data_IF_495338962702
#
_entry.id   IF_495338962702
#
_cell.length_a   1.000
_cell.length_b   1.000
_cell.length_c   1.000
_cell.angle_alpha   90.00
_cell.angle_beta   90.00
_cell.angle_gamma   90.00
#
_symmetry.space_group_name_H-M   'P 1'
#
loop_
_entity.id
_entity.type
_entity.pdbx_description
1 polymer ?
#
# COMPACT_ATOMS: atom_id res chain seq x y z
N UNK A 1 24.95 -28.85 -9.26
CA UNK A 1 24.82 -27.13 -9.35
C UNK A 1 23.74 -26.37 -8.24
N UNK A 2 24.28 -25.42 -7.94
CA UNK A 2 24.30 -24.85 -6.85
C UNK A 2 22.80 -24.53 -6.95
N UNK A 3 21.45 -24.44 -5.93
CA UNK A 3 20.62 -23.60 -6.59
C UNK A 3 21.10 -21.84 -6.02
N UNK A 4 20.87 -21.47 -7.04
CA UNK A 4 20.42 -20.11 -6.99
C UNK A 4 19.29 -19.43 -6.37
N UNK A 5 19.54 -19.15 -5.12
CA UNK A 5 18.20 -18.59 -4.37
C UNK A 5 17.43 -17.50 -4.99
N UNK A 6 16.04 -17.88 -5.21
CA UNK A 6 15.06 -17.17 -5.75
C UNK A 6 15.38 -15.76 -5.72
N UNK A 7 14.88 -14.77 -6.48
CA UNK A 7 14.54 -13.60 -6.14
C UNK A 7 13.25 -13.19 -5.62
N UNK A 8 13.38 -12.15 -4.86
CA UNK A 8 12.16 -11.60 -3.57
C UNK A 8 11.04 -11.92 -4.38
N UNK A 9 11.38 -11.04 -6.17
CA UNK A 9 10.02 -10.80 -6.98
C UNK A 9 9.35 -12.05 -7.20
N UNK A 10 10.31 -13.22 -7.33
CA UNK A 10 9.92 -14.87 -7.93
C UNK A 10 9.01 -15.33 -6.34
N UNK A 11 9.65 -15.26 -5.18
CA UNK A 11 8.96 -15.15 -4.20
C UNK A 11 7.57 -14.70 -3.82
N UNK A 12 7.63 -13.06 -4.09
CA UNK A 12 6.46 -12.86 -4.10
C UNK A 12 5.39 -13.18 -5.32
N UNK A 13 5.56 -13.83 -6.66
CA UNK A 13 4.59 -14.15 -6.79
C UNK A 13 4.44 -15.60 -6.48
N UNK A 14 5.24 -16.61 -6.68
CA UNK A 14 4.62 -17.87 -5.97
C UNK A 14 3.63 -17.77 -4.54
N UNK A 15 3.81 -16.36 -3.69
CA UNK A 15 3.05 -16.18 -2.58
C UNK A 15 1.88 -15.71 -3.34
N UNK A 16 1.79 -14.96 -4.17
CA UNK A 16 0.16 -14.30 -4.48
C UNK A 16 0.11 -16.15 -5.55
N UNK A 17 0.34 -16.29 -6.13
CA UNK A 17 -0.34 -17.86 -7.06
C UNK A 17 -0.74 -18.63 -6.02
N UNK A 18 -0.21 -19.24 -4.43
CA UNK A 18 -0.78 -19.86 -3.32
C UNK A 18 -2.42 -19.25 -3.12
N UNK A 19 -2.55 -17.61 -3.47
CA UNK A 19 -3.86 -17.08 -2.64
C UNK A 19 -4.18 -17.19 -3.90
N UNK A 20 -4.08 -17.36 -5.38
CA UNK A 20 -5.57 -17.63 -6.04
C UNK A 20 -6.90 -17.89 -5.73
N UNK A 21 -6.84 -19.01 -4.71
CA UNK A 21 -8.34 -19.62 -4.20
C UNK A 21 -8.70 -18.39 -3.99
N UNK A 22 -8.43 -17.67 -2.80
CA UNK A 22 -8.90 -16.86 -1.86
C UNK A 22 -9.37 -15.32 -2.57
N UNK A 23 -8.34 -15.27 -3.56
CA UNK A 23 -8.34 -13.73 -4.64
C UNK A 23 -10.21 -14.34 -5.12
N UNK A 24 -9.74 -15.44 -6.00
CA UNK A 24 -11.25 -15.72 -6.79
C UNK A 24 -12.62 -15.56 -5.98
N UNK A 25 -12.50 -16.45 -4.83
CA UNK A 25 -13.65 -16.36 -3.70
C UNK A 25 -13.97 -14.92 -3.63
N UNK A 26 -13.18 -13.80 -3.78
CA UNK A 26 -13.79 -12.47 -3.72
C UNK A 26 -14.80 -11.93 -4.50
N UNK A 27 -15.14 -10.92 -4.02
CA UNK A 27 -16.38 -10.46 -5.03
C UNK A 27 -15.89 -9.58 -6.41
N UNK A 28 -15.99 -9.19 -7.28
CA UNK A 28 -15.01 -8.25 -8.54
C UNK A 28 -14.23 -7.26 -7.93
N UNK A 29 -15.26 -6.06 -7.12
CA UNK A 29 -14.80 -5.09 -6.71
C UNK A 29 -13.25 -5.55 -5.81
N UNK A 30 -13.46 -6.17 -5.15
CA UNK A 30 -12.25 -7.16 -3.94
C UNK A 30 -11.18 -7.58 -4.64
N UNK A 31 -11.29 -7.74 -5.93
CA UNK A 31 -10.17 -8.38 -6.55
C UNK A 31 -9.46 -7.32 -6.77
N UNK A 32 -9.91 -6.43 -7.68
CA UNK A 32 -9.05 -5.45 -7.96
C UNK A 32 -8.51 -4.70 -6.84
N UNK A 33 -8.94 -4.74 -5.73
CA UNK A 33 -8.24 -3.82 -4.49
C UNK A 33 -7.23 -4.96 -4.05
N UNK A 34 -7.45 -6.51 -3.99
CA UNK A 34 -6.26 -7.36 -3.57
C UNK A 34 -5.26 -7.44 -4.87
N UNK A 35 -5.33 -7.75 -6.21
CA UNK A 35 -4.52 -7.11 -6.82
C UNK A 35 -3.76 -5.96 -6.58
N UNK A 36 -4.34 -4.92 -6.07
CA UNK A 36 -3.62 -3.89 -5.57
C UNK A 36 -2.48 -3.73 -4.87
N UNK A 37 -2.63 -4.56 -3.83
CA UNK A 37 -2.05 -4.56 -2.60
C UNK A 37 -0.66 -5.66 -2.93
N UNK A 38 -0.83 -6.36 -4.50
CA UNK A 38 -0.12 -7.20 -4.39
C UNK A 38 1.50 -6.20 -5.33
N UNK A 39 0.57 -4.72 -5.77
CA UNK A 39 1.53 -3.86 -6.24
C UNK A 39 2.12 -3.24 -5.40
N UNK A 40 2.02 -2.95 -4.56
CA UNK A 40 2.43 -2.21 -3.19
C UNK A 40 3.92 -3.26 -2.57
N UNK A 41 3.55 -4.45 -2.51
CA UNK A 41 4.59 -5.61 -2.24
C UNK A 41 5.81 -5.26 -3.14
N UNK A 42 5.26 -5.19 -4.46
CA UNK A 42 6.23 -5.16 -5.50
C UNK A 42 7.33 -4.09 -5.48
N UNK A 43 6.60 -3.28 -4.71
CA UNK A 43 8.18 -2.19 -4.34
C UNK A 43 8.71 -1.93 -3.39
N UNK A 44 9.09 -3.09 -2.36
CA UNK A 44 9.66 -3.30 -1.12
C UNK A 44 10.20 -5.08 -1.69
N UNK A 45 10.51 -5.37 -3.11
CA UNK A 45 11.21 -6.33 -3.27
C UNK A 45 12.59 -6.89 -2.70
N UNK A 46 13.49 -5.12 -2.63
CA UNK A 46 14.30 -5.30 -2.37
C UNK A 46 14.95 -5.57 -0.71
N UNK A 47 14.02 -4.92 -0.12
CA UNK A 47 13.73 -4.62 0.91
C UNK A 47 13.05 -5.89 2.00
N UNK A 48 12.78 -6.72 1.42
CA UNK A 48 12.66 -7.80 1.66
C UNK A 48 13.60 -9.04 1.88
N UNK A 49 14.33 -8.87 1.50
CA UNK A 49 15.79 -8.98 1.17
C UNK A 49 16.98 -9.39 2.52
N UNK A 50 16.02 -8.32 3.31
CA UNK A 50 17.18 -7.65 4.88
C UNK A 50 15.93 -8.45 5.55
N UNK A 51 14.79 -9.29 5.62
CA UNK A 51 14.08 -9.74 6.57
C UNK A 51 14.70 -11.51 6.48
N UNK A 52 15.98 -11.93 7.09
CA UNK A 52 16.28 -13.18 7.47
C UNK A 52 15.47 -14.51 7.74
N UNK A 53 14.74 -13.63 9.00
CA UNK A 53 14.10 -14.49 10.20
C UNK A 53 12.56 -14.83 10.06
N UNK A 54 11.81 -14.06 9.07
CA UNK A 54 10.51 -13.74 9.02
C UNK A 54 10.08 -14.71 7.55
N UNK A 55 8.75 -15.20 7.66
CA UNK A 55 7.92 -15.93 6.28
C UNK A 55 7.87 -14.94 5.10
N UNK A 56 7.82 -15.09 3.91
CA UNK A 56 8.07 -14.15 2.93
C UNK A 56 6.69 -13.07 2.58
N UNK A 57 5.84 -14.20 3.12
CA UNK A 57 4.50 -13.80 2.84
C UNK A 57 4.21 -12.92 4.37
N UNK A 58 4.75 -12.79 5.05
CA UNK A 58 4.24 -11.79 6.19
C UNK A 58 5.13 -10.72 5.82
N UNK A 59 6.33 -10.66 5.61
CA UNK A 59 7.23 -8.94 5.10
C UNK A 59 6.48 -8.35 3.73
N UNK A 60 6.01 -9.11 2.97
CA UNK A 60 4.79 -8.70 2.25
C UNK A 60 3.77 -8.01 2.82
N UNK A 61 2.87 -8.41 3.59
CA UNK A 61 1.90 -7.95 4.39
C UNK A 61 2.44 -6.87 5.17
N UNK A 62 3.62 -6.83 5.37
CA UNK A 62 3.93 -5.77 6.12
C UNK A 62 4.72 -4.25 5.52
N UNK A 63 5.09 -5.03 4.18
CA UNK A 63 5.04 -4.20 2.97
C UNK A 63 3.70 -3.27 1.83
N UNK A 64 3.27 -3.98 2.51
CA UNK A 64 1.25 -3.79 2.06
C UNK A 64 0.84 -2.85 3.24
N UNK A 65 0.93 -3.14 4.45
CA UNK A 65 0.49 -2.55 5.37
C UNK A 65 1.06 -0.63 5.43
N UNK A 66 2.74 -0.91 4.92
CA UNK A 66 3.33 0.37 5.33
C UNK A 66 2.69 1.09 3.68
N UNK A 67 2.59 0.89 2.81
CA UNK A 67 2.08 1.75 1.64
C UNK A 67 0.69 2.28 1.70
N UNK A 68 0.16 1.32 2.60
CA UNK A 68 -1.79 1.71 2.90
C UNK A 68 -1.78 2.73 4.15
N UNK A 69 -0.43 2.60 5.01
CA UNK A 69 -0.31 3.81 6.00
C UNK A 69 0.26 5.16 5.01
N UNK A 70 0.93 5.02 3.91
CA UNK A 70 0.82 5.94 3.75
C UNK A 70 0.21 6.84 2.87
N UNK A 71 -0.44 6.13 2.49
CA UNK A 71 -1.81 6.67 1.56
C UNK A 71 -2.80 7.44 2.64
N UNK A 72 -2.63 6.75 3.49
CA UNK A 72 -4.07 7.40 4.80
C UNK A 72 -3.41 8.95 5.47
N UNK A 73 -1.65 8.60 5.70
CA UNK A 73 -0.91 9.82 6.07
C UNK A 73 -1.51 11.06 4.99
N UNK A 74 -1.12 10.70 4.03
CA UNK A 74 -1.25 11.72 2.42
C UNK A 74 -2.85 12.04 2.47
N UNK A 75 -4.09 11.18 2.02
CA UNK A 75 -5.43 11.29 2.86
C UNK A 75 -5.81 12.49 3.64
N UNK A 76 -5.21 12.21 4.93
CA UNK A 76 -5.34 13.08 6.41
C UNK A 76 -4.68 14.33 5.82
N UNK A 77 -3.40 14.41 5.59
CA UNK A 77 -2.78 15.92 5.06
C UNK A 77 -3.42 16.53 4.15
N UNK A 78 -4.05 15.97 2.73
CA UNK A 78 -4.63 16.64 2.23
C UNK A 78 -6.09 17.55 2.68
N UNK A 79 -6.73 16.57 3.33
CA UNK A 79 -7.72 16.95 3.90
C UNK A 79 -7.95 18.35 5.01
N UNK A 80 -6.75 17.94 5.49
CA UNK A 80 -6.11 18.97 6.64
C UNK A 80 -5.50 20.50 6.04
N UNK A 81 -5.25 20.18 4.41
CA UNK A 81 -4.72 21.78 4.03
C UNK A 81 -6.01 22.29 3.13
N UNK A 82 -6.74 21.29 2.91
CA UNK A 82 -8.14 21.71 2.50
C UNK A 82 -8.74 23.04 3.49
N UNK A 83 -9.39 21.99 4.78
CA UNK A 83 -9.55 22.73 5.56
C UNK A 83 -8.71 24.11 6.01
N UNK A 84 -7.72 23.68 6.06
CA UNK A 84 -6.66 25.08 6.59
C UNK A 84 -7.24 26.38 5.41
N UNK A 85 -7.66 26.07 4.14
CA UNK A 85 -8.03 26.51 2.87
C UNK A 85 -8.99 27.51 3.14
N UNK A 86 -10.21 26.78 3.34
CA UNK A 86 -11.17 27.56 3.66
C UNK A 86 -11.51 28.04 4.79
N UNK A 87 -10.85 27.44 6.16
CA UNK A 87 -11.04 28.64 7.02
C UNK A 87 -10.33 29.93 6.58
N UNK A 88 -9.16 29.84 5.97
CA UNK A 88 -8.83 31.32 5.10
C UNK A 88 -9.37 32.01 3.86
N UNK A 89 -10.47 31.37 2.92
CA UNK A 89 -11.52 32.35 2.60
C UNK A 89 -12.63 32.30 3.73
N UNK A 90 -13.31 31.73 4.34
CA UNK A 90 -14.13 32.27 5.31
C UNK A 90 -13.58 33.85 5.95
N UNK A 91 -12.21 33.70 6.77
CA UNK A 91 -11.90 34.79 7.24
C UNK A 91 -11.46 36.32 6.18
N UNK A 92 -11.45 35.71 4.89
CA UNK A 92 -11.01 37.23 4.09
C UNK A 92 -12.37 37.64 3.44
N UNK A 93 -13.78 36.38 3.24
CA UNK A 93 -14.68 36.97 2.99
C UNK A 93 -15.50 37.89 4.16
N UNK A 94 -15.38 37.92 4.88
CA UNK A 94 -15.76 38.70 6.61
C UNK A 94 -15.02 39.75 6.12
N UNK A 95 -13.67 39.86 5.91
CA UNK A 95 -12.97 41.37 6.17
C UNK A 95 -13.39 42.29 5.30
N UNK A 96 -13.59 41.62 3.75
CA UNK A 96 -13.91 42.44 2.50
C UNK A 96 -14.79 42.79 2.74
N UNK A 97 -15.94 42.47 3.82
CA UNK A 97 -17.53 42.99 3.81
C UNK A 97 -18.06 44.49 4.55
N UNK A 98 -16.70 44.72 5.17
CA UNK A 98 -16.66 45.98 5.78
C UNK A 98 -16.05 47.29 5.35
#
# INVERSE_FOLDING_TARGET
MGRTLPSNAVILMKEREKLKPFRNALKPSDRLVFDELFRFAQLHTAEAGYANHVLPLEVFLLAMLLEQHKEVMRIRDIIDDLGSVESRRVWSSRNTAM
#
